data_IF_177339563874
#
_entry.id   IF_177339563874
#
_cell.length_a   1.000
_cell.length_b   1.000
_cell.length_c   1.000
_cell.angle_alpha   90.00
_cell.angle_beta   90.00
_cell.angle_gamma   90.00
#
_symmetry.space_group_name_H-M   'P 1'
#
loop_
_entity.id
_entity.type
_entity.pdbx_description
1 polymer ?
#
# COMPACT_ATOMS: atom_id res chain seq x y z
N UNK A 1 -19.51 3.26 -18.99
CA UNK A 1 -19.33 3.09 -17.12
C UNK A 1 -18.50 2.61 -16.51
N UNK A 2 -17.24 1.88 -16.93
CA UNK A 2 -15.89 1.77 -16.15
C UNK A 2 -15.22 3.03 -16.84
N UNK A 3 -15.27 3.19 -17.81
CA UNK A 3 -14.14 3.98 -18.54
C UNK A 3 -14.25 5.68 -17.94
N UNK A 4 -15.21 5.86 -16.78
CA UNK A 4 -15.81 7.23 -17.04
C UNK A 4 -14.81 7.19 -15.66
N UNK A 5 -14.43 8.64 -15.34
CA UNK A 5 -13.61 8.62 -14.05
C UNK A 5 -14.84 9.18 -12.88
N UNK A 6 -14.93 8.70 -11.98
CA UNK A 6 -16.20 8.43 -10.47
C UNK A 6 -15.68 9.42 -9.95
N UNK A 7 -14.36 10.51 -9.60
CA UNK A 7 -14.24 11.60 -9.11
C UNK A 7 -14.63 12.64 -9.97
N UNK A 8 -14.73 12.55 -11.04
CA UNK A 8 -15.46 14.33 -12.34
C UNK A 8 -16.78 14.06 -11.84
N UNK A 9 -17.66 12.92 -11.91
CA UNK A 9 -19.03 12.94 -11.26
C UNK A 9 -19.34 13.60 -10.10
N UNK A 10 -18.49 13.46 -9.10
CA UNK A 10 -18.56 13.47 -7.72
C UNK A 10 -18.34 15.21 -7.41
N UNK A 11 -17.62 15.75 -8.46
CA UNK A 11 -17.32 16.79 -8.61
C UNK A 11 -17.93 18.10 -8.73
N UNK A 12 -19.21 17.05 -9.60
CA UNK A 12 -20.57 18.25 -10.10
C UNK A 12 -21.39 18.71 -8.91
N UNK A 13 -20.86 17.52 -7.60
CA UNK A 13 -22.22 17.30 -6.32
C UNK A 13 -21.62 18.23 -5.39
N UNK A 14 -19.89 17.95 -5.15
CA UNK A 14 -19.16 18.03 -4.49
C UNK A 14 -18.31 19.31 -4.75
N UNK A 15 -17.67 20.51 -4.34
CA UNK A 15 -16.15 20.92 -5.07
C UNK A 15 -15.14 20.55 -5.03
N UNK A 16 -14.40 20.78 -5.60
CA UNK A 16 -13.18 19.48 -6.03
C UNK A 16 -12.36 20.03 -5.06
N UNK A 17 -11.98 21.10 -4.39
CA UNK A 17 -10.71 21.34 -3.08
C UNK A 17 -11.92 20.94 -1.86
N UNK A 18 -13.00 20.60 -2.17
CA UNK A 18 -13.28 19.69 -0.84
C UNK A 18 -12.69 18.55 -0.81
N UNK A 19 -13.22 17.72 -2.16
CA UNK A 19 -12.90 16.20 -1.97
C UNK A 19 -10.87 15.95 -1.94
N UNK A 20 -9.79 16.97 -2.82
CA UNK A 20 -8.68 17.05 -2.16
C UNK A 20 -8.54 17.04 -0.69
N UNK A 21 -8.96 18.34 -0.07
CA UNK A 21 -8.58 18.77 1.02
C UNK A 21 -9.08 17.80 2.45
N UNK A 22 -10.40 16.53 1.79
CA UNK A 22 -10.71 15.83 2.51
C UNK A 22 -9.94 14.77 2.41
N UNK A 23 -9.19 14.55 1.17
CA UNK A 23 -8.40 13.02 0.66
C UNK A 23 -6.84 13.56 1.96
N UNK A 24 -6.25 14.56 1.66
CA UNK A 24 -5.16 14.89 2.26
C UNK A 24 -5.27 15.42 3.76
N UNK A 25 -6.44 15.68 4.52
CA UNK A 25 -6.32 15.25 5.93
C UNK A 25 -6.81 14.25 6.51
N UNK A 26 -7.02 13.02 5.55
CA UNK A 26 -7.21 11.83 6.21
C UNK A 26 -6.04 11.43 6.00
N UNK A 27 -4.94 11.47 4.56
CA UNK A 27 -3.78 10.67 4.57
C UNK A 27 -2.92 11.40 6.26
N UNK A 28 -3.17 12.75 6.00
CA UNK A 28 -2.23 13.05 7.01
C UNK A 28 -2.68 12.52 8.78
N UNK A 29 -4.01 12.63 9.25
CA UNK A 29 -4.53 11.72 10.30
C UNK A 29 -4.39 10.38 10.48
N UNK A 30 -3.78 9.92 9.32
CA UNK A 30 -3.28 8.27 9.12
C UNK A 30 -1.57 8.25 9.36
N UNK A 31 -0.87 9.14 8.84
CA UNK A 31 0.43 9.18 9.13
C UNK A 31 0.07 9.86 10.83
N UNK A 32 -0.30 10.38 11.31
CA UNK A 32 -0.21 10.83 12.71
C UNK A 32 -0.60 9.37 13.56
N UNK A 33 -2.08 9.50 13.08
CA UNK A 33 -1.88 7.74 14.06
C UNK A 33 -0.92 7.16 13.95
N UNK A 34 -0.30 6.69 13.09
CA UNK A 34 0.58 5.82 12.87
C UNK A 34 2.32 6.16 13.75
N UNK A 35 2.73 7.06 13.24
CA UNK A 35 3.51 7.62 14.10
C UNK A 35 3.43 7.60 15.75
N UNK A 36 1.97 8.22 16.15
CA UNK A 36 1.88 7.98 17.86
C UNK A 36 1.62 6.66 17.99
N UNK A 37 0.81 5.52 17.37
CA UNK A 37 1.08 4.36 18.22
C UNK A 37 2.43 3.81 17.64
N UNK A 38 3.26 3.96 16.71
CA UNK A 38 4.74 3.53 16.91
C UNK A 38 5.65 4.36 18.13
N UNK A 39 5.20 5.44 18.90
CA UNK A 39 5.78 6.09 19.83
C UNK A 39 5.41 5.61 20.84
N UNK A 40 3.98 5.43 21.65
CA UNK A 40 3.75 4.74 22.27
C UNK A 40 3.64 3.38 22.44
N UNK A 41 3.33 2.08 21.47
CA UNK A 41 3.67 1.04 21.78
C UNK A 41 5.49 1.14 22.32
N UNK A 42 6.25 1.63 22.01
CA UNK A 42 7.68 1.57 21.80
C UNK A 42 7.90 0.01 20.77
N UNK A 43 7.47 0.16 20.08
CA UNK A 43 8.06 -0.94 18.93
C UNK A 43 9.22 -0.44 18.05
N UNK A 44 9.62 1.00 17.69
CA UNK A 44 10.77 1.58 17.41
C UNK A 44 11.81 0.90 18.05
N UNK A 45 11.70 1.21 19.67
CA UNK A 45 12.87 1.43 20.52
C UNK A 45 13.02 -0.52 20.64
N UNK A 46 12.48 -1.21 20.62
CA UNK A 46 12.33 -2.48 20.75
C UNK A 46 13.16 -2.81 19.57
N UNK A 47 13.06 -2.43 18.39
CA UNK A 47 12.89 -3.27 16.81
C UNK A 47 14.80 -2.53 16.95
N UNK A 48 15.29 -1.52 17.28
CA UNK A 48 16.55 -0.66 17.68
C UNK A 48 17.50 -1.67 18.63
N UNK A 49 16.80 -2.07 19.70
CA UNK A 49 17.30 -2.66 20.62
C UNK A 49 17.77 -4.14 20.04
N UNK A 50 16.99 -4.77 19.06
CA UNK A 50 16.88 -6.26 18.46
C UNK A 50 18.15 -6.18 17.74
N UNK A 51 18.03 -5.48 16.83
CA UNK A 51 19.20 -4.71 15.72
C UNK A 51 20.24 -4.99 16.26
N UNK A 52 20.47 -4.13 17.61
CA UNK A 52 21.68 -3.80 18.31
C UNK A 52 22.60 -5.02 19.00
N UNK A 53 21.41 -6.13 19.57
CA UNK A 53 21.80 -7.48 20.14
C UNK A 53 22.19 -8.40 18.82
N UNK A 54 21.38 -7.99 17.86
CA UNK A 54 21.79 -8.93 16.67
C UNK A 54 23.31 -8.60 16.03
N UNK A 55 23.17 -7.09 15.79
CA UNK A 55 24.72 -6.91 15.12
C UNK A 55 25.74 -7.46 16.37
N UNK A 56 25.53 -7.49 17.77
CA UNK A 56 26.31 -7.45 18.65
C UNK A 56 26.79 -9.01 18.28
N UNK A 57 26.08 -9.86 18.01
CA UNK A 57 26.12 -11.83 18.38
C UNK A 57 26.25 -12.25 16.67
N UNK A 58 26.52 -11.03 16.10
CA UNK A 58 26.91 -11.21 14.40
C UNK A 58 28.30 -12.00 14.46
N UNK A 59 27.97 -13.46 13.76
CA UNK A 59 29.92 -13.42 13.86
C UNK A 59 30.78 -13.33 12.64
N UNK A 60 29.99 -12.38 11.79
CA UNK A 60 30.79 -11.23 10.99
C UNK A 60 30.15 -9.89 10.57
N UNK A 61 30.96 -9.02 10.65
CA UNK A 61 30.81 -7.56 10.57
C UNK A 61 30.68 -7.27 8.72
N UNK A 62 28.87 -7.17 8.30
CA UNK A 62 29.06 -6.85 6.84
C UNK A 62 29.46 -5.72 6.61
N UNK A 63 30.15 -4.98 5.61
CA UNK A 63 30.70 -4.10 4.85
C UNK A 63 28.80 -2.88 4.57
N UNK A 64 28.98 -1.63 4.16
CA UNK A 64 27.85 -0.87 4.29
C UNK A 64 27.31 -1.30 3.43
N UNK A 65 28.17 -1.65 1.87
CA UNK A 65 27.74 -2.00 0.88
C UNK A 65 27.13 -3.57 0.40
N UNK A 66 27.63 -4.61 1.28
CA UNK A 66 26.58 -5.51 1.33
C UNK A 66 25.10 -5.72 2.48
N UNK A 67 25.40 -4.95 3.18
CA UNK A 67 24.09 -4.14 4.34
C UNK A 67 23.47 -3.93 3.07
N UNK A 68 23.32 -3.05 2.69
CA UNK A 68 22.39 -2.55 1.57
C UNK A 68 22.00 -3.24 0.47
N UNK A 69 23.04 -4.26 -0.20
CA UNK A 69 22.72 -5.04 -1.40
C UNK A 69 21.85 -6.43 -0.26
N UNK A 70 21.83 -6.77 0.63
CA UNK A 70 21.16 -7.73 1.37
C UNK A 70 19.47 -7.35 1.83
N UNK A 71 19.82 -5.82 2.27
CA UNK A 71 18.14 -4.86 2.83
C UNK A 71 17.32 -5.08 1.13
N UNK A 72 17.93 -4.18 0.47
CA UNK A 72 17.28 -4.47 -1.06
C UNK A 72 16.95 -5.70 -1.56
N UNK A 73 17.93 -6.77 -1.56
CA UNK A 73 17.62 -7.83 -2.48
C UNK A 73 16.19 -8.58 -1.35
N UNK A 74 16.27 -8.69 0.52
CA UNK A 74 15.49 -9.01 1.01
C UNK A 74 13.76 -8.49 0.59
N UNK A 75 13.74 -6.75 0.58
CA UNK A 75 12.86 -6.17 0.22
C UNK A 75 12.21 -6.59 -0.97
N UNK A 76 12.77 -6.41 -2.21
CA UNK A 76 12.44 -6.95 -3.55
C UNK A 76 12.54 -8.39 -3.81
N UNK A 77 12.89 -9.76 -2.83
CA UNK A 77 12.20 -10.49 -3.10
C UNK A 77 11.15 -11.26 -1.94
N UNK A 78 11.53 -10.79 -0.60
CA UNK A 78 10.61 -11.18 0.72
C UNK A 78 9.31 -10.49 0.73
N UNK A 79 9.63 -9.27 0.52
CA UNK A 79 8.32 -8.41 0.42
C UNK A 79 7.67 -8.37 -0.68
N UNK A 80 8.59 -7.94 -1.69
CA UNK A 80 7.60 -7.79 -3.26
C UNK A 80 7.12 -9.08 -3.65
N UNK A 81 7.96 -10.60 -3.42
CA UNK A 81 7.08 -11.52 -3.74
C UNK A 81 6.81 -12.11 -3.19
N UNK A 82 6.63 -11.87 -1.66
CA UNK A 82 5.93 -12.45 -0.25
C UNK A 82 6.56 -14.24 -0.57
N UNK A 83 7.87 -14.10 -0.82
CA UNK A 83 7.98 -15.33 -0.98
C UNK A 83 8.19 -16.82 0.08
N UNK A 84 8.13 -16.13 1.74
CA UNK A 84 8.00 -16.85 2.86
C UNK A 84 6.62 -17.22 2.80
N UNK A 85 5.46 -16.90 2.22
CA UNK A 85 4.20 -17.55 2.13
C UNK A 85 3.99 -18.76 1.29
N UNK A 86 5.47 -19.42 0.85
CA UNK A 86 5.50 -20.53 0.20
C UNK A 86 4.84 -20.77 -1.38
N UNK A 87 4.51 -21.16 -2.03
CA UNK A 87 4.21 -21.95 -3.47
C UNK A 87 2.65 -22.10 -3.04
N UNK A 88 1.69 -21.29 -3.20
CA UNK A 88 0.35 -21.87 -2.62
C UNK A 88 -1.36 -20.67 -3.27
N UNK A 89 -2.15 -20.70 -2.97
CA UNK A 89 -3.26 -19.65 -3.68
C UNK A 89 -3.00 -18.28 -2.57
N UNK A 90 -3.15 -19.25 -1.30
CA UNK A 90 -3.11 -17.42 -0.12
C UNK A 90 -1.59 -17.13 -0.59
N UNK A 91 -0.83 -16.89 -1.85
CA UNK A 91 0.21 -16.03 -1.74
C UNK A 91 0.15 -15.30 -2.65
N UNK A 92 -0.90 -16.40 -4.02
CA UNK A 92 -1.25 -15.62 -4.78
C UNK A 92 -2.26 -13.96 -4.50
N UNK A 93 -3.19 -15.09 -3.14
CA UNK A 93 -3.93 -13.96 -3.19
C UNK A 93 -3.76 -13.03 -2.07
N UNK A 94 -2.66 -12.71 -1.74
CA UNK A 94 -1.81 -11.74 -0.52
C UNK A 94 -1.25 -10.92 -1.61
N UNK A 95 -0.51 -11.38 -2.58
CA UNK A 95 0.40 -10.44 -3.73
C UNK A 95 -0.34 -9.69 -4.47
N UNK A 96 -1.56 -10.72 -5.08
CA UNK A 96 -2.68 -9.70 -5.69
C UNK A 96 -3.71 -8.67 -5.32
N UNK A 97 -3.81 -9.06 -3.89
CA UNK A 97 -4.53 -8.04 -3.14
C UNK A 97 -3.44 -6.66 -2.50
N UNK A 98 -2.29 -6.85 -2.36
CA UNK A 98 -1.14 -5.58 -1.90
C UNK A 98 -1.58 -4.72 -3.24
N UNK A 99 -1.08 -4.95 -4.06
CA UNK A 99 -0.25 -4.60 -5.75
C UNK A 99 -2.04 -3.93 -6.11
N UNK A 100 -3.15 -4.80 -5.60
CA UNK A 100 -4.36 -4.26 -6.03
C UNK A 100 -4.67 -2.76 -5.24
N UNK A 101 -4.19 -2.80 -3.88
CA UNK A 101 -4.24 -1.77 -3.14
C UNK A 101 -3.43 -0.87 -3.57
N UNK A 102 -2.26 -1.17 -3.44
CA UNK A 102 -1.37 0.52 -3.81
C UNK A 102 -1.71 0.56 -5.20
N UNK A 103 -1.87 0.14 -6.19
CA UNK A 103 -2.66 0.66 -7.38
C UNK A 103 -3.95 0.98 -7.08
N UNK A 104 -4.83 0.72 -6.92
CA UNK A 104 -6.33 1.88 -6.36
C UNK A 104 -5.69 2.68 -5.66
N UNK A 105 -4.75 2.88 -4.63
CA UNK A 105 -4.36 4.09 -4.07
C UNK A 105 -3.63 5.14 -5.04
N UNK A 106 -2.74 4.90 -5.97
CA UNK A 106 -2.52 5.49 -7.14
C UNK A 106 -3.36 6.05 -8.03
N UNK A 107 -4.03 5.10 -8.39
CA UNK A 107 -5.17 5.25 -9.39
C UNK A 107 -6.01 6.38 -8.74
N UNK A 108 -6.68 6.68 -7.86
CA UNK A 108 -7.42 7.45 -6.73
C UNK A 108 -6.49 8.72 -6.92
N UNK A 109 -5.16 8.33 -6.23
CA UNK A 109 -4.66 9.76 -6.21
C UNK A 109 -4.15 10.68 -8.08
N UNK A 110 -4.28 9.51 -8.68
CA UNK A 110 -4.13 10.38 -10.00
C UNK A 110 -5.58 10.90 -10.61
N UNK A 111 -6.80 10.18 -9.97
CA UNK A 111 -7.73 11.06 -10.50
C UNK A 111 -8.01 12.46 -10.04
N UNK A 112 -7.78 12.30 -8.92
CA UNK A 112 -8.19 13.54 -7.91
C UNK A 112 -7.14 14.32 -7.99
N UNK A 113 -6.08 14.54 -8.09
CA UNK A 113 -5.05 15.57 -8.23
C UNK A 113 -4.20 16.14 -9.64
N UNK A 114 -4.37 15.22 -10.35
CA UNK A 114 -3.95 15.40 -11.93
C UNK A 114 -4.69 15.42 -13.08
N UNK A 115 -5.80 14.03 -13.15
CA UNK A 115 -6.96 14.48 -14.42
C UNK A 115 -8.30 14.26 -13.14
N UNK A 116 -8.72 15.57 -13.31
CA UNK A 116 -9.61 16.46 -12.53
C UNK A 116 -10.94 16.08 -13.61
N UNK A 117 -10.63 15.76 -14.56
CA UNK A 117 -11.94 16.13 -15.87
C UNK A 117 -12.46 15.41 -16.59
N UNK A 118 -13.55 15.26 -17.10
CA UNK A 118 -13.93 13.85 -18.00
C UNK A 118 -13.66 13.49 -18.71
N UNK A 119 -12.73 13.98 -19.47
CA UNK A 119 -11.37 13.16 -20.51
C UNK A 119 -10.17 12.80 -19.67
N UNK A 120 -10.34 11.95 -18.80
CA UNK A 120 -9.72 10.96 -17.85
C UNK A 120 -8.87 10.28 -19.14
N UNK A 121 -7.68 9.65 -19.48
CA UNK A 121 -7.15 8.27 -19.94
C UNK A 121 -8.38 7.18 -19.29
N UNK A 122 -9.49 6.41 -19.82
CA UNK A 122 -9.90 4.76 -19.88
C UNK A 122 -9.17 4.50 -18.87
N UNK A 123 -7.75 4.38 -19.27
CA UNK A 123 -7.00 3.01 -18.27
C UNK A 123 -6.90 3.32 -16.86
N UNK A 124 -6.92 4.94 -16.26
CA UNK A 124 -7.03 5.16 -15.13
C UNK A 124 -8.04 4.65 -14.31
N UNK A 125 -9.22 4.86 -14.87
CA UNK A 125 -10.99 4.52 -14.32
C UNK A 125 -10.77 2.87 -14.64
N UNK A 126 -10.91 2.45 -15.49
CA UNK A 126 -10.78 0.78 -15.64
C UNK A 126 -9.77 0.03 -14.58
N UNK A 127 -8.60 0.40 -14.75
CA UNK A 127 -7.32 0.17 -13.71
C UNK A 127 -8.33 0.58 -12.12
N UNK A 128 -8.99 1.07 -11.85
CA UNK A 128 -9.41 1.62 -10.58
C UNK A 128 -10.66 0.42 -10.16
N UNK A 129 -11.41 0.28 -11.23
CA UNK A 129 -12.58 -0.26 -11.03
C UNK A 129 -12.16 -2.03 -10.86
N UNK A 130 -11.38 -2.18 -11.18
CA UNK A 130 -10.54 -3.80 -11.68
C UNK A 130 -9.87 -3.51 -10.45
N UNK A 131 -9.46 -3.05 -9.81
CA UNK A 131 -8.21 -3.16 -8.03
C UNK A 131 -9.68 -3.37 -7.26
N UNK A 132 -10.80 -2.06 -7.45
CA UNK A 132 -11.75 -2.33 -6.36
C UNK A 132 -12.53 -3.99 -6.51
N UNK A 133 -13.05 -4.48 -7.45
CA UNK A 133 -13.75 -5.13 -7.85
C UNK A 133 -12.58 -6.87 -6.83
N UNK A 134 -10.97 -6.31 -7.28
CA UNK A 134 -10.53 -7.84 -6.79
C UNK A 134 -10.19 -7.60 -5.34
N UNK A 135 -10.06 -6.31 -4.78
CA UNK A 135 -9.97 -5.90 -3.37
C UNK A 135 -11.43 -6.11 -2.28
N UNK A 136 -12.23 -6.21 -3.22
CA UNK A 136 -13.71 -6.52 -2.29
C UNK A 136 -13.49 -8.19 -2.21
N UNK A 137 -13.55 -8.54 -3.39
CA UNK A 137 -13.54 -10.09 -3.44
C UNK A 137 -12.90 -11.26 -2.92
N UNK A 138 -11.06 -10.50 -2.61
CA UNK A 138 -10.43 -11.43 -1.73
C UNK A 138 -10.77 -11.39 -0.22
N UNK A 139 -11.62 -10.39 0.44
CA UNK A 139 -11.88 -10.21 1.46
C UNK A 139 -13.39 -10.85 1.79
N UNK A 140 -13.95 -11.66 0.70
CA UNK A 140 -15.05 -12.90 1.02
C UNK A 140 -14.66 -14.03 0.86
N UNK A 141 -13.09 -14.22 0.49
CA UNK A 141 -12.55 -15.96 -0.30
C UNK A 141 -12.11 -15.96 1.75
N UNK A 142 -11.50 -14.96 2.24
CA UNK A 142 -11.39 -15.48 3.46
C UNK A 142 -12.47 -15.98 4.62
N UNK A 143 -13.96 -15.52 4.34
CA UNK A 143 -15.25 -15.76 4.96
C UNK A 143 -15.10 -17.51 5.02
N UNK A 144 -14.87 -18.05 3.93
CA UNK A 144 -15.52 -19.37 3.24
C UNK A 144 -14.47 -20.56 3.74
N UNK A 145 -13.34 -19.94 4.67
CA UNK A 145 -12.51 -20.52 4.84
C UNK A 145 -12.34 -21.35 6.67
N UNK A 146 -13.14 -20.96 7.40
CA UNK A 146 -13.89 -21.08 8.38
C UNK A 146 -14.73 -22.11 8.54
#
# INVERSE_FOLDING_TARGET
>A
MFSTNPFSILSETVPLIGIQSFVVIMVALVILGTVLDMIHKKNVKYFFNNAKKAKKNAKRELGSGERIAVIAKTIVHDIGTTSELGLGKRRIAHVLGMYGTILFWVGSGAMIFFYTTPDTPAIWPILWHVCLLYTSDAADDVRSVV
#
